data_IF_590934121794
#
_entry.id   IF_590934121794
#
_cell.length_a   1.000
_cell.length_b   1.000
_cell.length_c   1.000
_cell.angle_alpha   90.00
_cell.angle_beta   90.00
_cell.angle_gamma   90.00
#
_symmetry.space_group_name_H-M   'P 1'
#
loop_
_entity.id
_entity.type
_entity.pdbx_description
1 polymer ?
#
# COMPACT_ATOMS: atom_id res chain seq x y z
N UNK A 1 10.10 9.48 -13.85
CA UNK A 1 9.48 10.36 -13.05
C UNK A 1 11.06 10.02 -11.91
N UNK A 2 10.69 11.21 -11.46
CA UNK A 2 11.63 11.28 -9.92
C UNK A 2 10.84 11.40 -8.63
N UNK A 3 11.20 10.21 -8.07
CA UNK A 3 10.74 9.91 -6.94
C UNK A 3 12.03 9.73 -5.85
N UNK A 4 11.54 9.46 -4.13
CA UNK A 4 12.52 9.10 -3.52
C UNK A 4 11.88 7.80 -3.25
N UNK A 5 13.01 7.19 -2.91
CA UNK A 5 12.81 5.36 -2.35
C UNK A 5 12.90 5.64 -0.72
N UNK A 6 12.82 6.48 -0.07
CA UNK A 6 12.34 6.52 1.47
C UNK A 6 11.43 7.88 1.81
N UNK A 7 11.13 8.19 2.58
CA UNK A 7 10.41 9.41 2.82
C UNK A 7 10.94 9.98 4.09
N UNK A 8 12.01 11.08 3.70
CA UNK A 8 12.62 11.79 4.71
C UNK A 8 11.93 12.77 5.72
N UNK A 9 11.95 13.15 7.23
CA UNK A 9 11.69 13.44 7.65
C UNK A 9 11.20 14.97 7.21
N UNK A 10 11.93 15.99 6.32
CA UNK A 10 11.92 16.42 5.93
C UNK A 10 10.74 17.15 4.99
N UNK A 11 10.30 15.49 4.17
CA UNK A 11 9.47 15.67 3.03
C UNK A 11 8.12 15.54 3.95
N UNK A 12 8.54 14.69 5.14
CA UNK A 12 6.83 14.08 5.95
C UNK A 12 6.47 15.39 6.25
N UNK A 13 7.08 16.79 6.24
CA UNK A 13 6.93 18.41 7.19
C UNK A 13 6.23 19.00 6.00
N UNK A 14 6.32 18.42 4.62
CA UNK A 14 5.43 19.05 3.76
C UNK A 14 3.71 18.18 3.72
N UNK A 15 3.51 17.56 4.07
CA UNK A 15 1.94 16.99 4.38
C UNK A 15 1.34 17.19 5.76
N UNK A 16 0.28 16.88 5.40
CA UNK A 16 -0.69 17.25 6.64
C UNK A 16 -0.48 16.34 7.95
N UNK A 17 -0.77 17.20 9.30
CA UNK A 17 -0.25 16.18 10.28
C UNK A 17 -1.17 15.41 10.66
N UNK A 18 -0.91 14.06 11.22
CA UNK A 18 -1.87 12.49 11.12
C UNK A 18 -1.44 11.64 10.32
N UNK A 19 -0.87 11.71 9.21
CA UNK A 19 -0.41 10.66 8.04
C UNK A 19 0.64 9.74 9.58
N UNK A 20 0.65 8.18 8.82
CA UNK A 20 1.07 7.32 9.44
C UNK A 20 2.09 6.77 8.41
N UNK A 21 3.45 6.86 8.16
CA UNK A 21 4.76 6.85 7.45
C UNK A 21 5.38 5.16 7.98
N UNK A 22 5.57 4.87 9.40
CA UNK A 22 5.91 3.85 9.42
C UNK A 22 5.04 3.45 11.28
N UNK A 23 5.51 2.26 11.02
CA UNK A 23 4.89 1.72 12.31
C UNK A 23 5.81 1.63 13.39
N UNK A 24 5.41 1.47 14.60
CA UNK A 24 6.38 1.34 15.95
C UNK A 24 7.52 0.41 15.46
N UNK A 25 8.81 0.77 16.30
CA UNK A 25 9.83 0.13 15.67
C UNK A 25 10.37 -1.07 16.39
N UNK A 26 9.74 -0.80 17.78
CA UNK A 26 10.07 -2.00 19.22
C UNK A 26 10.54 -3.72 18.16
N UNK A 27 9.58 -4.31 17.46
CA UNK A 27 9.57 -5.40 17.28
C UNK A 27 10.50 -5.43 16.13
N UNK A 28 11.34 -6.73 15.36
CA UNK A 28 11.52 -7.04 14.29
C UNK A 28 10.34 -7.24 13.26
N UNK A 29 9.60 -6.29 12.71
CA UNK A 29 7.96 -6.45 11.63
C UNK A 29 8.72 -5.46 10.74
N UNK A 30 8.51 -5.90 9.63
CA UNK A 30 7.53 -5.34 7.92
C UNK A 30 6.79 -5.04 7.53
N UNK A 31 5.90 -4.06 7.37
CA UNK A 31 4.56 -3.92 7.25
C UNK A 31 4.91 -3.54 5.43
N UNK A 32 4.41 -4.95 4.96
CA UNK A 32 4.48 -5.24 3.39
C UNK A 32 2.84 -4.50 3.08
N UNK A 33 2.72 -3.63 1.90
CA UNK A 33 1.38 -3.08 1.83
C UNK A 33 1.59 -3.25 0.22
N UNK A 34 0.44 -3.59 -0.33
CA UNK A 34 0.00 -3.60 -2.49
C UNK A 34 -0.92 -2.74 -2.34
N UNK A 35 -0.69 -1.85 -3.69
CA UNK A 35 -1.49 -0.67 -3.92
C UNK A 35 -2.17 -1.19 -5.06
N UNK A 36 -3.21 -0.60 -5.71
CA UNK A 36 -3.66 -0.58 -7.06
C UNK A 36 -5.12 -2.38 -7.33
N UNK A 37 -4.93 -3.30 -6.30
CA UNK A 37 -5.55 -4.75 -6.70
C UNK A 37 -6.45 -4.41 -6.11
N UNK A 38 -7.54 -5.53 -6.25
CA UNK A 38 -6.98 -6.67 -6.43
C UNK A 38 -6.97 -6.95 -8.00
N UNK A 39 -6.08 -7.45 -8.26
CA UNK A 39 -5.84 -8.25 -10.12
C UNK A 39 -5.83 -9.58 -9.92
N UNK A 40 -6.73 -10.02 -11.23
CA UNK A 40 -7.30 -11.40 -11.03
C UNK A 40 -6.04 -12.57 -11.45
N UNK A 41 -4.75 -12.00 -11.64
CA UNK A 41 -3.49 -12.92 -11.26
C UNK A 41 -2.60 -13.01 -10.47
N UNK A 42 -2.65 -11.27 -10.50
CA UNK A 42 -1.03 -11.01 -9.66
C UNK A 42 -1.51 -11.07 -7.76
N UNK A 43 -2.58 -10.36 -8.11
CA UNK A 43 -2.91 -10.52 -6.43
C UNK A 43 -3.08 -11.88 -5.80
N UNK A 44 -3.67 -13.11 -6.58
CA UNK A 44 -3.43 -14.16 -6.12
C UNK A 44 -1.98 -15.02 -6.06
N UNK A 45 -0.88 -14.54 -6.79
CA UNK A 45 0.00 -15.20 -6.47
C UNK A 45 1.01 -14.48 -5.89
N UNK A 46 0.57 -12.94 -5.14
CA UNK A 46 0.57 -12.35 -3.89
C UNK A 46 0.49 -12.85 -2.52
N UNK A 47 -0.92 -13.33 -2.78
CA UNK A 47 -1.49 -13.87 -1.40
C UNK A 47 -0.37 -15.96 -1.05
N UNK A 48 -0.22 -16.03 -2.34
CA UNK A 48 -0.01 -17.01 -2.38
C UNK A 48 1.76 -17.27 -1.65
N UNK A 49 2.88 -16.26 -2.41
CA UNK A 49 3.83 -15.71 -1.91
C UNK A 49 3.78 -15.36 -0.28
N UNK A 50 2.88 -14.59 -0.21
CA UNK A 50 2.37 -14.54 1.52
C UNK A 50 2.45 -15.54 2.89
N UNK A 51 1.47 -16.51 2.31
CA UNK A 51 1.42 -17.79 2.65
C UNK A 51 2.67 -18.09 3.15
N UNK A 52 3.39 -18.63 1.82
CA UNK A 52 4.68 -19.61 2.29
C UNK A 52 5.64 -18.80 3.16
N UNK A 53 5.55 -17.80 3.88
CA UNK A 53 6.36 -17.25 4.45
C UNK A 53 5.62 -16.44 6.12
N UNK A 54 3.87 -17.22 6.24
CA UNK A 54 3.15 -16.85 7.47
C UNK A 54 3.16 -15.45 7.52
N UNK A 55 3.16 -14.71 6.55
CA UNK A 55 3.11 -13.04 6.05
C UNK A 55 1.85 -12.60 6.22
N UNK A 56 1.29 -11.75 7.09
CA UNK A 56 0.30 -10.79 6.77
C UNK A 56 0.71 -9.79 6.68
N UNK A 57 -0.01 -9.13 5.59
CA UNK A 57 -0.07 -7.73 4.72
C UNK A 57 -1.40 -7.00 4.58
N UNK A 58 -1.65 -5.72 4.01
CA UNK A 58 -2.49 -4.93 4.08
C UNK A 58 -2.20 -4.44 2.25
N UNK A 59 -3.52 -4.40 2.03
CA UNK A 59 -4.00 -3.89 0.49
C UNK A 59 -4.48 -2.96 0.36
N UNK A 60 -4.28 -1.70 -0.49
CA UNK A 60 -5.08 -0.55 -0.21
C UNK A 60 -5.59 -0.76 -2.23
N UNK A 61 -7.21 -1.11 -1.83
CA UNK A 61 -7.44 -1.74 -2.82
C UNK A 61 -8.76 -0.81 -4.23
N UNK A 62 -8.67 -0.59 -5.22
CA UNK A 62 -8.99 0.34 -5.85
C UNK A 62 -10.40 -0.30 -5.95
N UNK A 63 -11.67 0.56 -5.55
CA UNK A 63 -13.29 0.24 -5.25
C UNK A 63 -13.72 -0.46 -6.31
N UNK A 64 -13.52 -0.30 -7.72
CA UNK A 64 -13.71 -0.45 -9.35
C UNK A 64 -12.97 -2.18 -9.67
N UNK A 65 -12.13 -2.21 -8.98
CA UNK A 65 -11.20 -3.36 -9.14
C UNK A 65 -11.83 -4.37 -8.46
N UNK A 66 -12.26 -4.43 -6.90
CA UNK A 66 -13.17 -5.01 -6.08
C UNK A 66 -14.40 -5.36 -6.59
N UNK A 67 -15.26 -4.16 -7.35
CA UNK A 67 -16.35 -4.65 -7.67
C UNK A 67 -16.40 -5.94 -9.22
N UNK A 68 -15.00 -5.59 -9.65
CA UNK A 68 -14.61 -6.93 -11.04
C UNK A 68 -13.97 -8.21 -10.64
N UNK A 69 -13.67 -7.83 -9.43
CA UNK A 69 -13.06 -9.49 -8.36
C UNK A 69 -13.45 -9.62 -7.47
N UNK A 70 -14.37 -9.65 -6.54
CA UNK A 70 -15.23 -9.62 -5.34
C UNK A 70 -14.47 -11.15 -4.96
N UNK A 71 -14.66 -11.80 -5.59
CA UNK A 71 -13.68 -13.60 -5.04
C UNK A 71 -12.34 -13.46 -4.72
N UNK A 72 -11.88 -12.60 -5.22
CA UNK A 72 -10.14 -11.96 -4.74
C UNK A 72 -10.50 -11.18 -3.70
N UNK A 73 -10.85 -10.08 -3.31
CA UNK A 73 -10.86 -9.50 -2.39
C UNK A 73 -11.59 -10.07 -0.77
N UNK A 74 -13.04 -11.06 -0.99
CA UNK A 74 -13.09 -12.17 0.05
C UNK A 74 -11.89 -12.92 0.01
N UNK A 75 -11.13 -13.63 -0.82
CA UNK A 75 -10.00 -14.14 -0.22
C UNK A 75 -8.94 -13.54 0.52
N UNK A 76 -8.17 -12.04 0.22
CA UNK A 76 -7.23 -11.58 1.06
C UNK A 76 -7.88 -11.30 2.68
N UNK A 77 -9.73 -10.59 2.69
CA UNK A 77 -10.01 -11.30 4.03
C UNK A 77 -9.71 -12.31 4.65
N UNK A 78 -10.03 -13.19 3.91
CA UNK A 78 -10.39 -14.86 4.47
C UNK A 78 -8.89 -15.56 5.06
N UNK A 79 -7.88 -14.91 4.31
CA UNK A 79 -6.26 -15.33 4.61
C UNK A 79 -5.90 -14.79 5.37
N UNK A 80 -6.36 -13.58 6.40
CA UNK A 80 -6.36 -12.70 7.66
C UNK A 80 -5.47 -11.56 7.42
N UNK A 81 -5.46 -11.46 6.14
CA UNK A 81 -4.68 -9.59 5.48
C UNK A 81 -6.00 -8.83 5.61
N UNK A 82 -5.19 -7.39 5.95
CA UNK A 82 -5.93 -6.56 5.98
C UNK A 82 -6.53 -5.71 4.69
N UNK A 83 -7.69 -4.92 4.47
CA UNK A 83 -7.62 -4.09 3.45
C UNK A 83 -7.55 -2.54 4.36
N UNK A 84 -7.02 -1.88 2.68
CA UNK A 84 -7.62 0.03 2.98
C UNK A 84 -8.14 0.80 1.79
N UNK A 85 -8.51 1.57 1.87
CA UNK A 85 -9.53 2.42 1.11
C UNK A 85 -8.50 3.37 0.07
N UNK A 86 -8.39 2.91 -1.56
CA UNK A 86 -7.58 3.17 -2.57
C UNK A 86 -8.32 3.90 -3.27
N UNK A 87 -8.98 4.34 -3.23
CA UNK A 87 -9.84 5.53 -4.08
C UNK A 87 -10.78 4.26 -4.66
N UNK A 88 -12.21 5.15 -5.70
CA UNK A 88 -12.55 3.92 -6.73
C UNK A 88 -12.25 3.86 -7.71
N UNK A 89 -11.68 4.96 -8.63
CA UNK A 89 -11.14 4.97 -10.02
C UNK A 89 -10.03 5.20 -9.76
N UNK A 90 -9.06 4.98 -8.87
CA UNK A 90 -7.50 5.68 -8.20
C UNK A 90 -7.38 7.19 -9.14
N UNK A 91 -8.33 7.78 -8.57
CA UNK A 91 -7.97 9.34 -8.92
C UNK A 91 -6.91 10.65 -8.03
N UNK A 92 -6.11 11.35 -8.56
CA UNK A 92 -5.29 11.88 -8.21
C UNK A 92 -5.86 13.50 -7.84
N UNK A 93 -5.85 12.92 -6.03
CA UNK A 93 -6.69 14.59 -5.42
C UNK A 93 -5.61 15.89 -6.07
N UNK A 94 -5.02 16.07 -6.53
CA UNK A 94 -4.06 17.03 -7.44
C UNK A 94 -4.82 17.56 -8.33
N UNK A 95 -5.18 16.72 -9.68
CA UNK A 95 -5.76 16.99 -11.13
C UNK A 95 -7.25 16.92 -10.79
N UNK A 96 -8.09 16.68 -10.16
CA UNK A 96 -9.60 16.91 -10.12
C UNK A 96 -10.00 17.76 -8.87
N UNK A 97 -11.36 18.68 -8.63
CA UNK A 97 -11.73 18.87 -7.48
C UNK A 97 -11.90 18.01 -6.07
N UNK A 98 -11.75 18.93 -4.80
CA UNK A 98 -12.34 18.09 -3.47
C UNK A 98 -12.93 17.24 -3.60
N UNK A 99 -14.36 17.61 -4.40
CA UNK A 99 -15.73 17.09 -3.96
C UNK A 99 -15.51 15.87 -4.73
N UNK A 100 -14.87 15.89 -6.22
CA UNK A 100 -15.27 14.90 -6.63
C UNK A 100 -14.35 13.93 -6.58
N UNK A 101 -13.40 13.95 -6.04
CA UNK A 101 -12.32 13.17 -5.17
C UNK A 101 -12.68 12.34 -4.00
N UNK A 102 -13.42 12.80 -3.40
CA UNK A 102 -14.09 12.54 -2.06
C UNK A 102 -15.49 11.74 -2.24
N UNK A 103 -16.26 12.01 -3.30
CA UNK A 103 -16.87 11.09 -3.56
C UNK A 103 -15.88 9.84 -4.54
N UNK A 104 -15.02 9.58 -5.07
CA UNK A 104 -14.87 8.61 -5.16
C UNK A 104 -13.97 8.01 -4.27
N UNK A 105 -13.21 8.43 -3.01
CA UNK A 105 -13.31 8.13 -1.87
C UNK A 105 -14.74 7.22 -1.35
N UNK A 106 -15.62 8.25 -0.89
CA UNK A 106 -17.10 7.86 -0.92
C UNK A 106 -17.76 6.00 -1.64
N UNK A 107 -17.12 6.70 -2.92
CA UNK A 107 -18.03 5.46 -3.86
C UNK A 107 -16.87 4.21 -3.23
N UNK A 108 -15.68 3.98 -2.88
CA UNK A 108 -14.92 2.65 -2.71
C UNK A 108 -15.04 2.38 -1.36
N UNK A 109 -15.79 3.26 -0.54
CA UNK A 109 -16.15 2.99 0.96
C UNK A 109 -17.28 2.02 1.04
N UNK A 110 -18.44 2.10 0.06
CA UNK A 110 -19.50 1.16 -0.40
C UNK A 110 -19.44 -0.58 -0.38
N UNK A 111 -17.82 -0.43 -0.79
CA UNK A 111 -16.99 -1.93 -0.77
C UNK A 111 -15.86 -2.46 -0.13
N UNK A 112 -15.72 -1.54 0.38
CA UNK A 112 -14.31 -1.79 1.50
C UNK A 112 -14.52 -0.90 2.81
N UNK A 113 -14.89 -2.64 3.60
CA UNK A 113 -14.85 -2.02 5.54
C UNK A 113 -13.44 -1.75 6.00
N UNK A 114 -13.04 -0.66 5.78
CA UNK A 114 -11.86 -0.28 7.04
C UNK A 114 -11.78 1.10 6.91
N UNK A 115 -11.25 1.70 8.17
CA UNK A 115 -10.39 2.70 8.39
C UNK A 115 -9.26 3.44 7.97
N UNK A 116 -8.81 2.34 7.08
CA UNK A 116 -7.46 2.51 6.10
C UNK A 116 -7.71 3.28 5.46
N UNK A 117 -7.07 4.46 5.18
CA UNK A 117 -6.98 4.98 3.92
C UNK A 117 -5.76 5.45 3.10
N UNK A 118 -5.25 4.85 1.76
CA UNK A 118 -3.87 5.35 1.13
C UNK A 118 -4.55 6.33 -0.35
N UNK A 119 -3.91 7.49 -0.50
CA UNK A 119 -3.63 8.43 -1.53
C UNK A 119 -3.25 7.97 -2.45
N UNK A 120 -3.69 7.80 -4.10
CA UNK A 120 -3.50 7.40 -5.11
C UNK A 120 -2.30 8.40 -5.23
N UNK A 121 -1.08 7.73 -5.96
CA UNK A 121 -0.08 8.74 -5.91
C UNK A 121 1.16 9.08 -4.92
N UNK A 122 0.25 9.09 -3.53
CA UNK A 122 0.84 9.86 -2.58
C UNK A 122 0.04 10.75 -2.84
N UNK A 123 -0.44 11.26 -3.53
CA UNK A 123 -1.16 12.94 -3.44
C UNK A 123 -2.05 13.11 -2.92
N UNK A 124 -2.40 14.21 -1.85
CA UNK A 124 -3.68 14.89 -1.17
C UNK A 124 -3.49 16.10 -1.01
N UNK A 125 -4.49 16.80 -0.94
CA UNK A 125 -4.62 17.86 -0.72
C UNK A 125 -5.17 17.96 0.85
N UNK A 126 -4.96 19.50 1.26
CA UNK A 126 -5.23 19.72 3.13
C UNK A 126 -6.51 19.69 2.87
N UNK A 127 -7.51 20.13 2.22
CA UNK A 127 -9.15 20.19 2.28
C UNK A 127 -9.33 18.53 2.52
N UNK A 128 -8.77 17.24 1.29
CA UNK A 128 -8.93 16.22 1.29
C UNK A 128 -8.68 15.46 2.92
N UNK A 129 -7.37 15.63 2.77
CA UNK A 129 -7.11 15.49 4.65
C UNK A 129 -7.46 15.28 5.82
N UNK A 130 -7.99 16.85 5.79
CA UNK A 130 -8.95 17.12 6.79
C UNK A 130 -10.31 16.61 7.02
N UNK A 131 -10.63 16.12 5.51
CA UNK A 131 -12.07 15.71 5.62
C UNK A 131 -11.86 14.27 5.78
N UNK A 132 -11.23 13.70 5.37
CA UNK A 132 -10.61 12.27 5.92
C UNK A 132 -10.79 12.10 7.38
N UNK A 133 -9.99 12.62 8.20
CA UNK A 133 -9.66 13.04 9.46
C UNK A 133 -10.54 13.66 9.99
N UNK A 134 -11.42 13.95 9.93
CA UNK A 134 -12.98 14.19 10.85
C UNK A 134 -13.49 13.15 11.29
N UNK A 135 -14.17 13.72 12.43
CA UNK A 135 -15.01 12.32 13.12
C UNK A 135 -16.03 12.03 12.12
N UNK A 136 -16.39 12.68 11.35
CA UNK A 136 -17.61 11.93 10.55
C UNK A 136 -17.19 10.98 8.82
N UNK A 137 -15.71 10.97 8.90
CA UNK A 137 -15.33 10.37 8.38
C UNK A 137 -13.38 9.75 9.09
N UNK A 138 -13.52 8.70 9.91
CA UNK A 138 -12.10 8.96 10.64
C UNK A 138 -11.04 7.78 10.13
N UNK A 139 -10.88 8.02 8.99
CA UNK A 139 -9.69 7.59 8.50
C UNK A 139 -8.11 7.59 8.75
N UNK A 140 -7.84 6.86 8.86
CA UNK A 140 -6.02 6.42 8.92
C UNK A 140 -5.52 6.57 8.00
N UNK A 141 -4.58 7.47 7.35
CA UNK A 141 -3.57 7.99 5.85
C UNK A 141 -2.80 7.56 6.44
N UNK A 142 -2.43 6.60 4.95
CA UNK A 142 -1.56 5.54 5.69
C UNK A 142 -0.18 6.11 4.34
N UNK A 143 0.94 6.32 4.15
CA UNK A 143 1.55 6.77 3.54
C UNK A 143 2.86 5.37 3.35
N UNK A 144 4.20 5.62 3.17
CA UNK A 144 5.69 4.37 3.85
C UNK A 144 6.74 5.53 3.61
N UNK A 145 7.77 4.38 4.30
CA UNK A 145 8.93 5.16 4.47
C UNK A 145 10.10 4.28 3.38
N UNK A 146 9.10 3.27 2.41
CA UNK A 146 9.91 3.11 1.51
C UNK A 146 9.16 2.49 0.45
N UNK A 147 9.68 2.04 -0.39
CA UNK A 147 9.10 2.40 -2.04
C UNK A 147 9.73 1.50 -2.47
N UNK A 148 9.51 0.41 -3.29
CA UNK A 148 10.01 -0.57 -4.03
C UNK A 148 10.79 -0.47 -4.90
N UNK A 149 9.47 0.55 -5.97
CA UNK A 149 9.99 1.32 -7.45
C UNK A 149 9.10 0.78 -8.38
N UNK A 150 8.59 -1.01 -8.06
CA UNK A 150 8.32 -1.81 -9.13
C UNK A 150 7.25 -1.57 -9.85
N UNK A 151 6.27 0.12 -9.75
CA UNK A 151 5.75 0.68 -10.77
C UNK A 151 6.55 0.98 -11.79
N UNK A 152 7.89 1.44 -11.86
CA UNK A 152 8.55 2.35 -12.85
C UNK A 152 9.21 0.96 -13.75
N UNK A 153 8.84 1.52 -15.01
CA UNK A 153 9.19 0.58 -15.68
C UNK A 153 11.25 0.43 -16.18
N UNK A 154 11.59 1.33 -15.70
CA UNK A 154 13.03 1.51 -16.17
C UNK A 154 13.57 0.88 -14.91
N UNK A 155 13.37 0.23 -14.02
CA UNK A 155 13.89 -0.64 -12.95
C UNK A 155 13.43 -1.92 -13.57
N UNK A 156 14.94 -2.62 -12.79
CA UNK A 156 14.51 -4.09 -12.71
C UNK A 156 14.30 -4.39 -11.66
N UNK A 157 14.22 -5.66 -11.48
CA UNK A 157 13.32 -6.24 -10.03
C UNK A 157 14.62 -6.34 -8.73
N UNK A 158 15.79 -6.87 -9.39
CA UNK A 158 16.74 -6.33 -8.58
C UNK A 158 17.05 -5.19 -7.82
N UNK A 159 16.74 -3.79 -8.75
CA UNK A 159 16.97 -2.40 -8.04
C UNK A 159 15.60 -2.43 -7.35
N UNK A 160 14.25 -3.10 -7.30
CA UNK A 160 13.22 -3.13 -6.33
C UNK A 160 13.35 -3.91 -5.16
N UNK A 161 14.27 -5.21 -5.25
CA UNK A 161 14.70 -5.66 -4.03
C UNK A 161 15.73 -5.02 -3.11
N UNK A 162 16.67 -4.39 -4.03
CA UNK A 162 17.57 -3.58 -3.17
C UNK A 162 17.03 -2.06 -2.55
N UNK A 163 16.47 -1.94 -3.41
CA UNK A 163 15.35 -0.63 -2.92
C UNK A 163 14.89 -1.01 -1.32
N UNK A 164 14.13 -2.05 -1.25
CA UNK A 164 13.46 -2.59 -0.11
C UNK A 164 14.83 -2.96 1.04
N UNK A 165 15.31 -4.05 0.94
CA UNK A 165 16.38 -4.90 1.42
C UNK A 165 17.49 -3.70 1.92
N UNK A 166 17.44 -2.72 1.34
CA UNK A 166 18.74 -1.46 2.19
C UNK A 166 18.22 -0.72 2.91
N UNK A 167 16.61 -0.21 2.40
CA UNK A 167 16.38 0.89 3.24
C UNK A 167 15.66 0.19 4.41
N UNK A 168 14.59 -0.84 4.49
CA UNK A 168 13.61 -1.36 5.14
C UNK A 168 14.25 -1.94 6.64
N UNK A 169 13.78 -1.49 7.74
CA UNK A 169 14.28 -1.96 9.08
C UNK A 169 12.24 -1.82 10.04
N UNK A 170 13.13 -2.04 11.21
CA UNK A 170 11.46 -2.41 11.85
C UNK A 170 10.43 -1.47 11.92
N UNK A 171 9.53 -1.58 11.81
CA UNK A 171 8.09 -0.51 11.42
C UNK A 171 8.20 -0.03 9.67
N UNK A 172 8.76 -0.57 8.96
CA UNK A 172 9.14 -0.18 8.24
C UNK A 172 7.65 -0.62 7.50
N UNK A 173 6.77 0.45 6.47
CA UNK A 173 5.74 0.45 5.77
C UNK A 173 6.20 0.15 4.60
N UNK A 174 6.20 -0.32 3.66
CA UNK A 174 7.03 -1.12 2.26
C UNK A 174 5.66 -0.89 1.59
N UNK A 175 6.35 -0.19 0.26
CA UNK A 175 4.93 -0.29 -0.89
C UNK A 175 5.55 -1.24 -2.00
N UNK A 176 4.30 -2.12 -2.70
CA UNK A 176 4.53 -2.73 -3.89
C UNK A 176 3.12 -2.55 -4.34
N UNK A 177 2.71 -2.82 -5.93
CA UNK A 177 1.81 -2.85 -6.28
C UNK A 177 1.02 -4.25 -7.27
N UNK A 178 -0.15 -4.45 -6.74
CA UNK A 178 -0.29 -5.60 -7.30
C UNK A 178 -1.14 -5.22 -8.51
N UNK A 179 -0.30 -4.73 -9.23
CA UNK A 179 -0.89 -3.96 -10.94
C UNK A 179 -0.29 -4.91 -12.37
N UNK A 180 -0.62 -4.67 -13.08
CA UNK A 180 -0.17 -5.66 -14.56
C UNK A 180 1.21 -4.42 -14.75
N UNK A 181 1.17 -3.26 -14.55
CA UNK A 181 2.75 -2.07 -14.95
C UNK A 181 3.70 -2.88 -13.66
N UNK A 182 3.48 -3.03 -12.81
CA UNK A 182 4.24 -3.50 -11.25
C UNK A 182 5.08 -5.17 -12.03
N UNK A 183 3.89 -6.15 -12.24
CA UNK A 183 4.27 -7.27 -12.76
C UNK A 183 5.76 -7.93 -12.95
N UNK A 184 6.32 -7.55 -14.01
CA UNK A 184 7.49 -7.80 -14.25
C UNK A 184 8.72 -7.51 -13.35
N UNK A 185 8.85 -6.52 -12.36
CA UNK A 185 9.30 -6.50 -11.32
C UNK A 185 8.78 -7.53 -9.96
N UNK A 186 7.84 -6.94 -9.66
CA UNK A 186 6.84 -7.50 -7.97
C UNK A 186 7.07 -8.48 -8.40
N UNK A 187 7.04 -10.12 -9.09
CA UNK A 187 7.12 -11.37 -9.19
C UNK A 187 8.16 -11.85 -8.42
N UNK A 188 9.10 -11.64 -9.57
CA UNK A 188 10.59 -11.99 -8.87
C UNK A 188 11.39 -10.97 -7.98
N UNK A 189 10.88 -9.84 -7.09
CA UNK A 189 10.90 -9.40 -6.58
C UNK A 189 10.43 -9.56 -4.96
N UNK A 190 9.26 -10.35 -4.98
CA UNK A 190 8.39 -9.93 -3.24
C UNK A 190 9.16 -11.58 -2.73
N UNK A 191 9.19 -12.45 -3.45
CA UNK A 191 9.72 -13.65 -2.47
C UNK A 191 11.49 -13.80 -2.22
N UNK A 192 11.87 -12.73 -2.74
CA UNK A 192 13.41 -12.69 -2.39
C UNK A 192 13.17 -11.65 -1.22
N UNK A 193 12.54 -10.58 -1.43
CA UNK A 193 12.17 -9.57 -0.23
C UNK A 193 11.87 -10.20 1.13
N UNK A 194 10.81 -11.43 0.92
CA UNK A 194 10.14 -12.24 1.98
C UNK A 194 11.44 -12.84 2.51
N UNK A 195 12.18 -14.18 1.98
CA UNK A 195 13.28 -14.51 2.04
C UNK A 195 14.15 -13.85 2.97
N UNK A 196 14.43 -12.49 2.39
CA UNK A 196 15.57 -11.69 2.86
C UNK A 196 15.06 -11.61 5.11
N UNK A 197 14.42 -10.74 4.59
CA UNK A 197 13.94 -10.44 6.11
C UNK A 197 13.50 -11.49 7.15
N UNK A 198 13.02 -13.01 6.45
CA UNK A 198 12.66 -13.79 7.35
C UNK A 198 14.02 -14.93 8.00
N UNK A 199 14.75 -14.88 7.10
CA UNK A 199 16.23 -15.45 7.54
C UNK A 199 16.59 -14.38 8.84
N UNK A 200 16.56 -13.08 8.71
CA UNK A 200 16.57 -11.85 9.91
C UNK A 200 16.29 -12.13 11.00
N UNK A 201 15.16 -12.90 10.77
CA UNK A 201 14.30 -13.06 11.81
C UNK A 201 13.11 -11.72 12.03
N UNK A 202 12.87 -11.40 11.06
CA UNK A 202 11.49 -10.54 10.63
C UNK A 202 10.41 -11.24 10.68
N UNK A 203 9.70 -10.73 11.58
CA UNK A 203 7.57 -11.23 10.80
C UNK A 203 7.09 -9.80 9.83
N UNK A 204 6.17 -10.16 9.29
CA UNK A 204 5.65 -9.43 8.48
C UNK A 204 3.99 -9.31 9.16
N UNK A 205 3.92 -8.22 9.27
CA UNK A 205 2.39 -8.11 9.74
C UNK A 205 1.42 -6.81 9.20
N UNK A 206 -0.21 -6.93 8.94
CA UNK A 206 -0.84 -6.21 8.75
C UNK A 206 -0.74 -4.64 9.59
N UNK A 207 -0.88 -3.85 9.16
CA UNK A 207 -1.68 -2.36 9.40
C UNK A 207 -2.36 -2.23 10.52
N UNK A 208 -2.01 -2.11 11.64
CA UNK A 208 -3.33 -2.60 12.76
C UNK A 208 -3.80 -1.43 13.39
#
# INVERSE_FOLDING_TARGET
MRYLVTSPWWLRMLFPSGMIWNMPRKDKVIYLTFDDGPHPTITPFVLDCLKTFNARATFFCIGKNIVQHPAIYKRILTEGHRTGNHTHTHLNARKVSNDLWLNDVKDASKCIDSDLFRPPYGRITNVGARALQSKANPYRIVLWDVLSGDFDESLSAERCIKNVTKHGKSGSIVVFHDSEKARPRLEPALPKVLKYYAERGFRFESIS
#
